data_IF_659395845424
#
_entry.id   IF_659395845424
#
_cell.length_a   1.000
_cell.length_b   1.000
_cell.length_c   1.000
_cell.angle_alpha   90.00
_cell.angle_beta   90.00
_cell.angle_gamma   90.00
#
_symmetry.space_group_name_H-M   'P 1'
#
loop_
_entity.id
_entity.type
_entity.pdbx_description
1 polymer ?
#
# COMPACT_ATOMS: atom_id res chain seq x y z
N UNK A 1 0.73 6.38 -12.97
CA UNK A 1 2.00 5.93 -12.20
C UNK A 1 1.46 4.74 -10.98
N UNK A 2 2.15 3.73 -11.21
CA UNK A 2 1.96 2.60 -10.55
C UNK A 2 3.28 2.39 -9.56
N UNK A 3 3.11 1.98 -8.38
CA UNK A 3 4.22 1.69 -7.28
C UNK A 3 3.96 0.48 -6.76
N UNK A 4 4.94 -0.42 -6.76
CA UNK A 4 4.70 -1.96 -6.52
C UNK A 4 5.87 -2.64 -5.39
N UNK A 5 4.98 -2.74 -4.13
CA UNK A 5 6.21 -3.05 -3.11
C UNK A 5 5.94 -4.84 -3.09
N UNK A 6 7.17 -5.61 -3.32
CA UNK A 6 7.03 -7.04 -3.16
C UNK A 6 7.63 -7.26 -1.84
N UNK A 7 7.36 -8.83 -1.02
CA UNK A 7 8.34 -9.48 -0.29
C UNK A 7 8.14 -10.34 0.18
N UNK A 8 8.55 -11.10 0.42
CA UNK A 8 8.40 -12.90 0.59
C UNK A 8 7.56 -13.60 1.57
N UNK A 9 6.76 -12.69 2.36
CA UNK A 9 5.56 -12.76 3.35
C UNK A 9 4.69 -13.09 2.40
N UNK A 10 3.61 -14.32 2.83
CA UNK A 10 2.23 -14.75 2.55
C UNK A 10 1.35 -13.60 3.30
N UNK A 11 1.64 -13.38 4.49
CA UNK A 11 0.82 -12.54 5.25
C UNK A 11 0.45 -11.01 4.49
N UNK A 12 -1.18 -11.49 4.11
CA UNK A 12 -2.37 -10.01 4.07
C UNK A 12 -1.82 -9.21 5.03
N UNK A 13 -1.50 -7.69 4.44
CA UNK A 13 -1.19 -6.66 5.25
C UNK A 13 -2.61 -6.19 5.92
N UNK A 14 -2.87 -5.75 7.51
CA UNK A 14 -3.94 -5.54 7.69
C UNK A 14 -4.17 -4.26 8.45
N UNK A 15 -5.20 -3.91 8.21
CA UNK A 15 -4.95 -2.16 9.22
C UNK A 15 -5.15 -2.44 10.68
N UNK A 16 -4.30 -1.17 10.87
CA UNK A 16 -3.64 -1.10 12.46
C UNK A 16 -4.21 0.53 12.67
N UNK A 17 -4.89 0.37 13.69
CA UNK A 17 -4.88 1.49 14.34
C UNK A 17 -3.61 2.37 15.03
N UNK A 18 -3.22 3.16 14.65
CA UNK A 18 -1.47 3.89 15.28
C UNK A 18 -2.24 4.98 16.57
N UNK A 19 -1.81 4.22 17.59
CA UNK A 19 -1.91 5.39 18.94
C UNK A 19 -1.59 6.40 18.14
N UNK A 20 -1.41 7.57 18.85
CA UNK A 20 -1.62 9.25 18.50
C UNK A 20 0.16 9.87 18.87
N UNK A 21 0.60 9.00 19.56
CA UNK A 21 2.24 8.75 19.86
C UNK A 21 3.05 7.76 19.10
N UNK A 22 2.01 6.52 18.32
CA UNK A 22 2.94 5.66 17.56
C UNK A 22 3.55 5.40 16.74
N UNK A 23 4.71 5.26 16.36
CA UNK A 23 5.81 5.84 15.09
C UNK A 23 5.42 4.52 14.13
N UNK A 24 4.62 3.55 14.37
CA UNK A 24 4.03 2.47 13.14
C UNK A 24 2.34 2.24 13.14
N UNK A 25 2.21 1.82 11.74
CA UNK A 25 0.71 1.23 11.63
C UNK A 25 0.09 1.93 10.52
N UNK A 26 0.54 3.11 10.45
CA UNK A 26 -0.43 4.30 9.53
C UNK A 26 0.27 3.96 8.17
N UNK A 27 0.86 2.89 7.69
CA UNK A 27 0.96 2.23 6.48
C UNK A 27 0.00 2.95 5.64
N UNK A 28 -0.84 1.14 5.85
CA UNK A 28 -2.06 1.39 4.81
C UNK A 28 -3.29 2.14 4.94
N UNK A 29 -3.40 3.07 6.13
CA UNK A 29 -4.59 4.23 6.17
C UNK A 29 -3.42 5.13 5.02
N UNK A 30 -1.93 5.34 5.17
CA UNK A 30 -1.70 6.43 4.22
C UNK A 30 -2.19 5.99 2.77
N UNK A 31 -1.99 4.75 2.48
CA UNK A 31 -2.51 4.00 1.07
C UNK A 31 -3.47 4.77 0.92
N UNK A 32 -4.80 4.05 1.57
CA UNK A 32 -5.96 4.58 1.30
C UNK A 32 -6.33 5.98 1.13
N UNK A 33 -5.39 6.92 1.99
CA UNK A 33 -5.80 8.35 1.88
C UNK A 33 -5.05 8.67 0.69
N UNK A 34 -3.55 8.46 -0.27
CA UNK A 34 -3.06 8.91 -0.91
C UNK A 34 -3.09 8.08 -2.12
N UNK A 35 -3.59 7.33 -2.59
CA UNK A 35 -3.85 6.86 -3.73
C UNK A 35 -5.27 6.56 -4.68
N UNK A 36 -5.29 6.95 -5.99
CA UNK A 36 -6.68 6.68 -6.38
C UNK A 36 -7.11 5.56 -6.80
N UNK A 37 -6.42 4.40 -6.52
CA UNK A 37 -6.61 2.87 -6.41
C UNK A 37 -5.66 1.94 -6.05
N UNK A 38 -5.62 1.56 -4.93
CA UNK A 38 -4.62 -0.03 -4.37
C UNK A 38 -5.11 -1.54 -4.22
N UNK A 39 -4.20 -2.62 -3.73
CA UNK A 39 -4.83 -3.78 -3.98
C UNK A 39 -3.44 -4.51 -3.42
N UNK A 40 -4.12 -5.63 -2.72
CA UNK A 40 -3.11 -6.51 -2.54
C UNK A 40 -3.17 -7.76 -3.46
N UNK A 41 -1.50 -8.22 -4.14
CA UNK A 41 -1.87 -9.29 -5.03
C UNK A 41 -1.28 -10.78 -4.20
N UNK A 42 -1.75 -12.05 -4.08
CA UNK A 42 -0.94 -12.98 -3.57
C UNK A 42 -0.08 -13.37 -4.67
N UNK A 43 1.55 -13.46 -4.46
CA UNK A 43 2.56 -14.12 -5.39
C UNK A 43 2.99 -15.50 -4.61
N UNK A 44 3.35 -16.63 -6.13
CA UNK A 44 3.98 -17.45 -5.31
C UNK A 44 4.99 -17.96 -4.35
N UNK A 45 5.75 -16.48 -4.11
CA UNK A 45 6.56 -16.76 -2.91
C UNK A 45 6.44 -15.24 -2.19
N UNK A 46 5.45 -14.97 -2.18
CA UNK A 46 4.91 -13.86 -1.23
C UNK A 46 3.92 -12.97 -1.48
N UNK A 47 3.87 -11.64 -1.38
CA UNK A 47 2.64 -10.78 -1.90
C UNK A 47 3.50 -9.61 -2.37
N UNK A 48 2.57 -8.94 -3.49
CA UNK A 48 2.45 -7.76 -3.62
C UNK A 48 1.77 -6.13 -3.25
N UNK A 49 1.86 -5.59 -2.88
CA UNK A 49 1.25 -4.17 -2.42
C UNK A 49 1.18 -3.14 -3.26
N UNK A 50 0.35 -2.67 -4.39
CA UNK A 50 0.43 -2.06 -5.23
C UNK A 50 -0.52 -0.85 -5.07
N UNK A 51 0.12 0.18 -5.79
CA UNK A 51 -0.63 1.10 -5.97
C UNK A 51 -0.63 2.13 -6.94
N UNK A 52 -1.74 2.81 -7.40
CA UNK A 52 -1.96 3.92 -8.94
C UNK A 52 -2.00 5.30 -8.64
N UNK A 53 -1.57 6.18 -8.91
CA UNK A 53 -1.68 7.45 -9.03
C UNK A 53 -2.04 8.09 -10.49
N UNK A 54 -3.20 8.64 -10.45
CA UNK A 54 -3.35 9.80 -11.90
C UNK A 54 -1.92 10.88 -11.91
N UNK A 55 -1.48 10.81 -12.97
CA UNK A 55 -0.50 11.74 -13.73
C UNK A 55 -1.26 12.53 -14.25
N UNK A 56 -1.22 13.99 -13.78
CA UNK A 56 -1.55 14.67 -15.28
C UNK A 56 -0.83 15.19 -16.22
N UNK A 57 -0.99 15.26 -17.14
CA UNK A 57 -0.16 15.38 -18.25
C UNK A 57 -0.14 17.20 -18.52
N UNK A 58 1.23 17.35 -18.76
CA UNK A 58 1.18 18.98 -18.71
C UNK A 58 0.50 18.97 -19.81
N UNK A 59 -0.62 20.27 -19.81
CA UNK A 59 -1.12 20.80 -21.11
C UNK A 59 -0.59 21.11 -22.04
#
# INVERSE_FOLDING_TARGET
>A
MRVEVEDSSSALPRRREAGESGVSGRGLLLIEMLTDVWGVEARGGGKCVWSEFAVGGAA
#
